data_IF_411229467661
#
_entry.id   IF_411229467661
#
_cell.length_a   1.000
_cell.length_b   1.000
_cell.length_c   1.000
_cell.angle_alpha   90.00
_cell.angle_beta   90.00
_cell.angle_gamma   90.00
#
_symmetry.space_group_name_H-M   'P 1'
#
loop_
_entity.id
_entity.type
_entity.pdbx_description
1 polymer ?
#
# COMPACT_ATOMS: atom_id res chain seq x y z
N UNK A 1 -8.01 -1.16 17.29
CA UNK A 1 -8.64 -2.18 16.05
C UNK A 1 -7.91 -2.34 14.77
N UNK A 2 -7.19 -3.03 14.43
CA UNK A 2 -6.73 -3.04 12.77
C UNK A 2 -7.34 -2.94 11.66
N UNK A 3 -7.16 -2.60 10.92
CA UNK A 3 -7.57 -2.25 9.65
C UNK A 3 -6.45 -2.68 8.39
N UNK A 4 -6.40 -3.83 7.82
CA UNK A 4 -5.52 -4.11 6.48
C UNK A 4 -6.05 -2.96 5.39
N UNK A 5 -5.03 -2.48 4.76
CA UNK A 5 -5.44 -1.58 3.46
C UNK A 5 -4.90 -2.52 2.58
N UNK A 6 -5.47 -2.73 1.50
CA UNK A 6 -4.86 -3.32 0.03
C UNK A 6 -4.89 -2.26 -0.58
N UNK A 7 -3.44 -2.22 -1.21
CA UNK A 7 -3.63 -1.42 -2.71
C UNK A 7 -3.51 -2.30 -3.80
N UNK A 8 -4.21 -2.95 -4.33
CA UNK A 8 -5.15 -3.55 -4.62
C UNK A 8 -4.41 -4.04 -6.45
N UNK A 9 -2.92 -4.97 -6.23
CA UNK A 9 -2.63 -5.35 -8.03
C UNK A 9 -2.63 -6.49 -8.63
N UNK A 10 -3.71 -7.23 -7.66
CA UNK A 10 -3.86 -8.76 -7.76
C UNK A 10 -2.40 -9.24 -7.04
N UNK A 11 -1.55 -10.37 -7.76
CA UNK A 11 -0.53 -10.99 -7.32
C UNK A 11 0.96 -10.28 -6.64
N UNK A 12 0.27 -8.85 -7.22
CA UNK A 12 1.66 -7.95 -6.79
C UNK A 12 0.95 -6.61 -5.69
N UNK A 13 -0.25 -6.89 -5.19
CA UNK A 13 -1.09 -6.32 -4.17
C UNK A 13 -0.10 -5.76 -3.10
N UNK A 14 -0.10 -4.72 -2.65
CA UNK A 14 0.90 -4.07 -1.21
C UNK A 14 -0.38 -4.12 -0.04
N UNK A 15 0.03 -4.53 0.64
CA UNK A 15 -0.38 -4.57 2.55
C UNK A 15 -0.20 -3.81 3.49
N UNK A 16 -1.03 -2.69 3.70
CA UNK A 16 -0.95 -1.94 4.90
C UNK A 16 -1.91 -2.11 5.99
N UNK A 17 -0.69 -2.36 7.15
CA UNK A 17 -1.84 -2.53 8.35
C UNK A 17 -1.82 -1.30 8.90
N UNK A 18 -2.93 -0.53 9.59
CA UNK A 18 -3.29 0.60 10.24
C UNK A 18 -4.09 0.54 11.39
N UNK A 19 -3.60 0.87 12.71
CA UNK A 19 -3.79 0.34 13.82
C UNK A 19 -4.74 1.95 14.16
N UNK A 20 -6.24 1.43 14.13
CA UNK A 20 -7.38 2.58 14.94
C UNK A 20 -7.28 3.32 15.82
N UNK A 21 -6.39 2.51 17.12
CA UNK A 21 -6.45 3.03 18.42
C UNK A 21 -5.98 4.35 18.67
N UNK A 22 -6.45 5.06 19.27
CA UNK A 22 -6.12 6.38 19.68
C UNK A 22 -4.13 5.92 20.37
N UNK A 23 -3.69 7.17 19.99
CA UNK A 23 -2.76 7.01 20.48
C UNK A 23 -1.56 6.58 19.70
N UNK A 24 -1.68 5.15 19.13
CA UNK A 24 -0.81 4.29 18.25
C UNK A 24 -0.61 5.15 16.72
N UNK A 25 0.15 5.71 16.21
CA UNK A 25 0.29 6.05 14.85
C UNK A 25 1.52 5.63 14.37
N UNK A 26 0.68 4.07 13.90
CA UNK A 26 2.10 2.98 13.61
C UNK A 26 1.68 2.63 12.14
N UNK A 27 2.26 2.31 10.91
CA UNK A 27 1.97 1.58 10.23
C UNK A 27 2.96 0.49 9.34
N UNK A 28 2.09 -0.39 9.00
CA UNK A 28 2.92 -1.95 9.05
C UNK A 28 2.98 -1.41 7.35
N UNK A 29 4.03 -1.85 6.28
CA UNK A 29 3.69 -2.08 5.03
C UNK A 29 4.02 -3.31 4.85
N UNK A 30 3.79 -4.32 4.03
CA UNK A 30 3.60 -5.94 3.78
C UNK A 30 3.80 -6.05 2.56
N UNK A 31 4.82 -6.47 2.04
CA UNK A 31 5.29 -6.96 0.86
C UNK A 31 4.69 -8.54 0.41
N UNK A 32 3.91 -7.82 -0.91
CA UNK A 32 3.01 -9.52 -1.44
C UNK A 32 3.83 -10.66 -1.31
N UNK A 33 5.24 -10.33 -1.85
CA UNK A 33 6.32 -11.47 -2.22
C UNK A 33 6.61 -12.44 -0.98
N UNK A 34 6.51 -11.99 0.21
CA UNK A 34 6.57 -12.88 1.77
C UNK A 34 5.53 -14.28 1.59
N UNK A 35 6.44 -15.11 1.51
CA UNK A 35 5.63 -16.65 1.42
C UNK A 35 4.86 -16.83 2.70
N UNK A 36 3.87 -17.68 2.67
CA UNK A 36 2.94 -18.26 3.87
C UNK A 36 3.17 -19.96 2.92
N UNK A 37 4.00 -21.01 3.72
CA UNK A 37 4.36 -22.05 2.96
C UNK A 37 4.73 -22.13 1.79
N UNK A 38 3.49 -22.43 1.08
CA UNK A 38 4.31 -22.75 -0.74
C UNK A 38 3.94 -21.19 -1.72
N UNK A 39 2.98 -20.51 -0.79
CA UNK A 39 2.48 -19.59 -1.98
C UNK A 39 3.03 -18.27 -0.94
N UNK A 40 2.96 -16.75 -1.86
CA UNK A 40 3.10 -15.89 -1.26
C UNK A 40 1.77 -15.12 -1.08
N UNK A 41 2.04 -13.89 -0.62
CA UNK A 41 0.68 -13.02 0.45
C UNK A 41 -0.01 -12.92 -0.55
N UNK A 42 0.34 -12.48 -1.99
CA UNK A 42 -0.15 -11.70 -3.03
C UNK A 42 -0.77 -13.08 -3.88
N UNK A 43 -0.34 -14.03 -3.71
CA UNK A 43 -0.80 -15.35 -4.78
C UNK A 43 -2.06 -15.79 -3.69
N UNK A 44 -1.89 -15.53 -2.12
CA UNK A 44 -2.94 -16.48 -1.62
C UNK A 44 -4.18 -15.09 -1.64
N UNK A 45 -3.63 -14.01 -1.30
CA UNK A 45 -4.90 -12.70 -1.72
C UNK A 45 -5.88 -13.08 -3.18
N UNK A 46 -5.13 -13.38 -3.91
CA UNK A 46 -5.84 -13.78 -5.31
C UNK A 46 -6.81 -14.90 -4.95
N UNK A 47 -6.39 -16.06 -4.60
CA UNK A 47 -6.68 -17.48 -4.53
C UNK A 47 -8.02 -17.39 -3.41
N UNK A 48 -8.26 -16.90 -2.46
CA UNK A 48 -9.13 -16.89 -1.81
C UNK A 48 -10.23 -15.60 -0.85
N UNK A 49 -11.43 -15.78 -0.68
CA UNK A 49 -12.07 -14.60 -0.52
C UNK A 49 -11.30 -13.89 0.66
N UNK A 50 -11.95 -12.30 0.79
CA UNK A 50 -10.78 -11.26 1.58
C UNK A 50 -11.09 -11.75 2.91
N UNK A 51 -12.22 -12.46 3.30
CA UNK A 51 -12.39 -12.54 4.90
C UNK A 51 -11.69 -13.85 5.16
N UNK A 52 -11.33 -14.68 4.43
CA UNK A 52 -10.28 -16.13 4.62
C UNK A 52 -8.98 -15.49 4.73
N UNK A 53 -8.55 -14.57 3.67
CA UNK A 53 -7.49 -13.81 3.91
C UNK A 53 -7.11 -13.34 4.91
N UNK A 54 -8.08 -12.26 5.28
CA UNK A 54 -7.85 -11.54 6.97
C UNK A 54 -7.49 -12.50 7.78
N UNK A 55 -7.85 -13.94 7.77
CA UNK A 55 -7.91 -14.72 8.79
C UNK A 55 -6.39 -15.32 8.30
N UNK A 56 -6.19 -15.61 7.51
CA UNK A 56 -4.28 -16.06 6.97
C UNK A 56 -3.32 -15.03 7.54
N UNK A 57 -3.72 -13.81 7.16
CA UNK A 57 -2.82 -13.07 7.12
C UNK A 57 -2.45 -12.61 9.08
N UNK A 58 -3.59 -12.67 9.55
CA UNK A 58 -3.62 -12.32 10.78
C UNK A 58 -3.05 -13.02 11.58
N UNK A 59 -3.25 -14.89 11.27
CA UNK A 59 -2.78 -15.98 12.03
C UNK A 59 -1.22 -15.65 12.04
N UNK A 60 -0.70 -15.51 10.27
CA UNK A 60 0.57 -15.52 10.28
C UNK A 60 1.50 -14.90 10.80
N UNK A 61 1.10 -13.45 10.95
CA UNK A 61 2.24 -12.50 11.73
C UNK A 61 1.82 -12.30 13.02
N UNK A 62 0.51 -12.99 13.59
CA UNK A 62 0.18 -13.61 15.31
C UNK A 62 -0.55 -12.21 15.41
N UNK A 63 -0.79 -11.67 14.54
CA UNK A 63 -1.45 -9.71 14.77
C UNK A 63 -2.75 -9.95 15.47
N UNK A 64 -3.18 -9.92 16.58
CA UNK A 64 -4.67 -9.71 16.82
C UNK A 64 -5.06 -8.72 16.31
N UNK A 65 -6.38 -9.75 15.62
CA UNK A 65 -7.69 -9.18 15.11
C UNK A 65 -8.18 -7.43 13.73
N UNK A 66 -7.25 -7.85 12.88
CA UNK A 66 -7.39 -7.96 11.45
C UNK A 66 -8.90 -7.90 10.41
N UNK A 67 -10.00 -7.57 11.40
CA UNK A 67 -11.14 -7.73 11.21
C UNK A 67 -11.83 -6.89 9.83
N UNK A 68 -11.25 -5.83 10.17
CA UNK A 68 -11.66 -5.17 8.83
C UNK A 68 -10.44 -4.47 7.80
N UNK A 69 -11.13 -4.14 6.52
CA UNK A 69 -10.33 -3.79 5.05
C UNK A 69 -10.66 -2.73 4.34
N UNK A 70 -9.73 -2.38 3.38
CA UNK A 70 -10.35 -1.32 3.18
C UNK A 70 -9.25 -1.82 1.38
N UNK A 71 -10.05 -2.06 0.13
CA UNK A 71 -9.54 -2.09 -1.32
C UNK A 71 -9.33 -0.87 -1.79
N UNK A 72 -7.98 -0.93 -2.50
CA UNK A 72 -8.30 0.03 -3.05
C UNK A 72 -7.51 -0.23 -4.27
N UNK A 73 -8.44 -0.51 -5.43
CA UNK A 73 -7.80 -1.00 -6.58
C UNK A 73 -6.74 -0.26 -7.55
N UNK A 74 -5.51 -0.68 -8.01
CA UNK A 74 -4.63 0.52 -8.75
C UNK A 74 -5.76 0.96 -9.90
N UNK A 75 -6.45 0.10 -10.94
CA UNK A 75 -7.20 0.28 -11.60
C UNK A 75 -8.18 2.24 -11.55
N UNK A 76 -8.81 1.71 -10.58
CA UNK A 76 -9.65 2.62 -10.00
C UNK A 76 -8.76 3.84 -9.49
N UNK A 77 -7.65 4.10 -8.69
CA UNK A 77 -6.94 5.28 -8.49
C UNK A 77 -6.60 5.70 -9.69
N UNK A 78 -5.75 4.54 -10.67
CA UNK A 78 -5.44 5.33 -11.83
C UNK A 78 -6.48 6.22 -12.65
N UNK A 79 -7.56 5.47 -13.02
CA UNK A 79 -9.13 6.60 -13.03
C UNK A 79 -9.21 7.67 -12.49
N UNK A 80 -8.97 7.57 -11.04
CA UNK A 80 -8.84 8.65 -10.48
C UNK A 80 -8.14 10.08 -10.44
N UNK A 81 -7.02 9.47 -11.21
CA UNK A 81 -5.87 10.17 -11.53
C UNK A 81 -5.86 11.01 -12.65
N UNK A 82 -6.60 10.50 -13.95
CA UNK A 82 -7.25 10.94 -14.98
C UNK A 82 -8.29 11.82 -14.97
N UNK A 83 -9.21 11.14 -14.47
CA UNK A 83 -10.71 12.15 -13.99
C UNK A 83 -10.16 13.50 -13.14
N UNK A 84 -9.36 13.39 -12.17
CA UNK A 84 -8.94 14.82 -11.10
C UNK A 84 -7.95 14.90 -11.26
N UNK A 85 -7.00 14.56 -11.14
CA UNK A 85 -5.07 14.10 -11.41
C UNK A 85 -4.57 14.80 -12.05
N UNK A 86 -4.92 14.71 -13.22
CA UNK A 86 -3.86 15.42 -14.64
C UNK A 86 -4.48 17.08 -14.65
N UNK A 87 -3.30 17.98 -15.40
CA UNK A 87 -3.19 18.46 -15.62
C UNK A 87 -4.06 18.98 -16.76
N UNK A 88 -4.18 20.16 -17.69
CA UNK A 88 -4.71 19.99 -19.05
C UNK A 88 -3.83 19.69 -20.14
N UNK A 89 -2.66 19.53 -19.70
CA UNK A 89 -1.28 18.30 -20.78
C UNK A 89 -1.48 17.64 -20.23
N UNK A 90 -2.41 16.74 -19.83
CA UNK A 90 -2.67 15.12 -19.33
C UNK A 90 -1.40 14.37 -18.72
N UNK A 91 -0.67 15.73 -17.28
CA UNK A 91 0.36 14.91 -16.70
C UNK A 91 0.17 15.73 -15.10
N UNK A 92 0.77 14.97 -14.28
CA UNK A 92 0.75 15.29 -12.74
C UNK A 92 1.96 15.48 -12.20
N UNK A 93 2.45 16.93 -11.69
CA UNK A 93 3.34 17.19 -11.09
C UNK A 93 3.18 15.58 -9.91
N UNK A 94 4.73 15.21 -9.32
CA UNK A 94 5.08 14.62 -8.56
C UNK A 94 6.66 14.86 -7.99
N UNK A 95 6.86 14.64 -6.81
CA UNK A 95 8.62 14.68 -6.26
C UNK A 95 9.20 13.44 -6.38
N UNK A 96 9.93 13.59 -7.02
CA UNK A 96 10.61 11.87 -6.82
C UNK A 96 11.79 11.88 -5.76
N UNK A 97 11.74 10.85 -4.93
CA UNK A 97 13.09 10.88 -4.03
C UNK A 97 14.03 10.43 -4.12
N UNK A 98 14.47 9.41 -5.16
CA UNK A 98 15.18 8.64 -5.69
C UNK A 98 15.33 8.71 -6.70
N UNK A 99 16.24 7.98 -7.49
CA UNK A 99 16.87 7.71 -8.86
C UNK A 99 16.57 5.79 -9.26
N UNK A 100 15.78 5.35 -10.02
CA UNK A 100 15.31 4.11 -9.89
C UNK A 100 14.62 3.90 -11.14
N UNK A 101 14.70 2.62 -12.09
CA UNK A 101 14.25 2.15 -13.12
C UNK A 101 12.93 1.26 -12.85
N UNK A 102 11.64 2.07 -13.39
CA UNK A 102 10.49 0.72 -13.49
C UNK A 102 10.52 -0.02 -14.22
N UNK A 103 10.35 -1.25 -13.08
CA UNK A 103 10.32 -2.15 -14.35
C UNK A 103 8.99 -2.66 -15.38
N UNK A 104 7.97 -1.95 -14.79
CA UNK A 104 6.51 -2.17 -15.91
C UNK A 104 6.91 -1.67 -17.61
N UNK A 105 7.40 -0.61 -17.63
CA UNK A 105 7.43 0.07 -18.79
C UNK A 105 9.26 0.51 -19.28
N UNK A 106 10.28 0.25 -18.11
CA UNK A 106 11.33 0.28 -18.01
C UNK A 106 11.64 2.04 -18.15
N UNK A 107 10.73 3.18 -17.64
CA UNK A 107 11.05 4.58 -16.90
C UNK A 107 11.83 4.92 -16.65
N UNK A 108 13.07 5.39 -16.52
CA UNK A 108 14.22 5.75 -15.92
C UNK A 108 13.73 6.97 -15.15
N UNK A 109 13.45 7.13 -13.83
CA UNK A 109 12.83 7.68 -12.68
C UNK A 109 14.27 8.88 -12.37
N UNK A 110 14.62 10.00 -11.83
CA UNK A 110 15.38 10.77 -11.23
C UNK A 110 14.69 11.30 -9.99
N UNK A 111 15.94 11.73 -10.01
CA UNK A 111 15.28 12.18 -8.16
C UNK A 111 15.00 13.83 -8.71
N UNK A 112 13.81 14.39 -7.72
CA UNK A 112 13.27 15.89 -8.17
C UNK A 112 12.19 15.97 -8.28
N UNK A 113 11.28 17.17 -9.16
CA UNK A 113 10.58 17.45 -9.60
C UNK A 113 10.15 17.03 -10.59
N UNK A 114 8.80 16.06 -11.05
CA UNK A 114 8.81 15.43 -12.41
C UNK A 114 7.22 15.72 -12.74
N UNK A 115 7.04 15.47 -14.02
CA UNK A 115 5.77 15.76 -14.52
C UNK A 115 5.14 14.84 -15.47
N UNK A 116 4.39 13.88 -14.43
CA UNK A 116 4.17 12.07 -15.08
C UNK A 116 2.70 12.09 -16.18
N UNK A 117 2.59 11.67 -16.88
CA UNK A 117 1.60 10.77 -17.62
C UNK A 117 0.74 9.52 -16.62
N UNK A 118 -0.04 9.78 -17.11
CA UNK A 118 -0.70 8.46 -16.46
C UNK A 118 -0.28 7.34 -16.58
N UNK A 119 0.79 6.96 -17.48
CA UNK A 119 1.06 5.22 -18.12
C UNK A 119 2.90 5.59 -17.01
N UNK A 120 3.68 6.76 -16.91
CA UNK A 120 4.36 6.77 -15.98
C UNK A 120 4.04 7.06 -14.60
N UNK A 121 2.70 7.35 -14.08
CA UNK A 121 2.45 6.99 -12.96
C UNK A 121 2.17 5.49 -12.40
N UNK A 122 1.21 4.82 -13.56
CA UNK A 122 1.40 3.71 -13.14
C UNK A 122 2.48 2.64 -13.08
N UNK A 123 3.47 2.66 -13.97
CA UNK A 123 4.65 2.58 -13.41
C UNK A 123 5.72 2.81 -12.14
N UNK A 124 5.79 3.93 -12.06
CA UNK A 124 5.58 4.59 -10.41
C UNK A 124 5.50 3.78 -9.17
N UNK A 125 3.77 3.48 -9.56
CA UNK A 125 3.22 3.03 -8.41
C UNK A 125 3.52 1.35 -8.16
N UNK A 126 4.05 1.16 -9.73
CA UNK A 126 4.21 -1.13 -9.44
C UNK A 126 4.97 -1.44 -8.68
N UNK A 127 4.56 -2.36 -7.90
CA UNK A 127 5.36 -3.43 -6.79
C UNK A 127 6.44 -3.76 -7.81
N UNK A 128 8.12 -3.36 -7.06
CA UNK A 128 9.14 -3.89 -7.43
C UNK A 128 10.34 -3.42 -6.17
N UNK A 129 11.33 -4.62 -6.16
CA UNK A 129 12.33 -3.97 -5.29
C UNK A 129 13.21 -3.34 -6.45
N UNK A 130 13.69 -2.66 -5.64
CA UNK A 130 14.67 -1.46 -7.10
C UNK A 130 16.24 -1.90 -6.92
N UNK A 131 16.60 -1.28 -8.01
CA UNK A 131 18.05 -1.93 -8.68
C UNK A 131 19.11 -1.72 -6.90
N UNK A 132 19.30 -0.90 -5.67
CA UNK A 132 19.63 -1.15 -4.79
C UNK A 132 19.00 -1.67 -3.33
N UNK A 133 18.42 -2.94 -4.25
CA UNK A 133 17.93 -4.06 -3.45
C UNK A 133 16.92 -3.68 -2.18
N UNK A 134 16.19 -2.24 -2.43
CA UNK A 134 15.43 -1.34 -1.54
C UNK A 134 13.74 -2.06 -1.82
N UNK A 135 12.62 -1.66 -0.78
CA UNK A 135 11.45 -1.74 -1.29
C UNK A 135 10.49 -0.63 -0.92
N UNK A 136 11.21 0.45 -1.88
CA UNK A 136 10.42 1.97 -1.88
C UNK A 136 9.33 1.83 -2.77
N UNK A 137 8.55 1.07 -2.90
CA UNK A 137 7.16 1.21 -3.86
C UNK A 137 6.08 1.50 -2.59
N UNK A 138 6.19 0.83 -1.21
CA UNK A 138 5.51 1.66 -0.42
C UNK A 138 5.27 2.78 -0.20
N UNK A 139 6.34 3.53 -0.21
CA UNK A 139 6.08 4.77 -0.32
C UNK A 139 5.81 5.92 -1.62
N UNK A 140 6.19 5.64 -2.42
CA UNK A 140 5.30 5.57 -4.16
C UNK A 140 4.09 5.94 -3.90
N UNK A 141 3.45 4.61 -3.24
CA UNK A 141 1.89 4.44 -3.30
C UNK A 141 1.24 5.29 -2.66
N UNK A 142 1.56 5.59 -1.06
CA UNK A 142 1.22 6.70 -0.16
C UNK A 142 1.40 7.57 -0.76
N UNK A 143 2.44 8.08 -1.55
CA UNK A 143 2.57 9.45 -1.81
C UNK A 143 1.63 9.47 -2.86
N UNK A 144 1.15 8.51 -3.91
CA UNK A 144 -0.53 9.02 -4.70
C UNK A 144 -1.65 8.96 -4.24
N UNK A 145 -1.55 8.34 -3.29
CA UNK A 145 -3.04 8.48 -1.94
C UNK A 145 -2.67 9.79 -1.77
N UNK A 146 -1.43 10.62 -1.37
CA UNK A 146 -1.86 11.87 -0.38
C UNK A 146 -1.98 12.70 -1.43
N UNK A 147 -1.08 12.95 -2.70
CA UNK A 147 -1.19 13.89 -3.84
C UNK A 147 -3.00 13.93 -4.29
N UNK A 148 -3.67 13.08 -4.64
CA UNK A 148 -5.20 12.36 -5.17
C UNK A 148 -5.41 13.07 -3.80
N UNK A 149 -5.27 12.81 -2.82
CA UNK A 149 -6.91 13.43 -1.71
C UNK A 149 -6.73 15.14 -1.67
N UNK A 150 -5.33 15.43 -1.78
CA UNK A 150 -4.55 17.01 -1.72
C UNK A 150 -5.83 17.75 -3.06
N UNK A 151 -5.66 16.70 -4.02
CA UNK A 151 -6.43 17.11 -5.41
C UNK A 151 -8.03 16.98 -5.83
N UNK A 152 -8.48 15.65 -4.82
CA UNK A 152 -10.05 15.37 -4.83
C UNK A 152 -10.98 15.55 -3.04
N UNK A 153 -9.97 16.21 -2.32
CA UNK A 153 -10.89 16.28 -1.24
C UNK A 153 -10.50 17.93 -0.42
N UNK A 154 -11.19 18.70 -0.85
CA UNK A 154 -11.93 20.08 0.33
C UNK A 154 -12.31 19.33 1.46
N UNK A 155 -11.57 19.02 2.90
CA UNK A 155 -12.96 18.03 3.50
C UNK A 155 -13.62 19.03 4.57
N UNK A 156 -14.61 18.79 3.87
CA UNK A 156 -15.83 19.02 5.12
C UNK A 156 -16.53 17.46 5.96
N UNK A 157 -17.03 17.28 6.70
CA UNK A 157 -17.80 16.39 7.20
C UNK A 157 -18.58 15.98 6.53
N UNK A 158 -19.34 17.16 6.05
CA UNK A 158 -20.58 16.73 5.43
C UNK A 158 -20.16 15.91 3.51
N UNK A 159 -19.43 16.50 3.31
CA UNK A 159 -18.32 15.47 2.23
C UNK A 159 -18.05 13.93 2.46
N UNK A 160 -17.62 13.41 3.47
CA UNK A 160 -17.50 12.69 3.10
C UNK A 160 -18.79 11.37 3.91
N UNK A 161 -19.90 11.67 4.71
CA UNK A 161 -20.96 11.55 4.97
C UNK A 161 -21.88 11.33 3.44
N UNK A 162 -21.81 12.43 2.68
CA UNK A 162 -22.79 12.55 1.28
C UNK A 162 -21.69 11.53 0.36
N UNK A 163 -20.27 11.16 0.62
CA UNK A 163 -19.67 10.36 -0.78
C UNK A 163 -19.56 8.71 -0.17
N UNK A 164 -20.24 8.68 1.03
CA UNK A 164 -20.00 7.17 1.78
C UNK A 164 -20.54 6.03 0.86
N UNK A 165 -21.88 6.52 0.15
CA UNK A 165 -22.05 5.60 -0.52
C UNK A 165 -21.10 5.06 -2.11
N UNK A 166 -20.76 6.22 -2.15
CA UNK A 166 -19.52 6.33 -4.15
C UNK A 166 -18.75 5.56 -3.34
N UNK A 167 -17.74 5.83 -2.13
CA UNK A 167 -16.44 5.53 -1.52
C UNK A 167 -16.80 3.47 -1.27
N UNK A 168 -17.88 3.12 -0.85
CA UNK A 168 -18.33 1.60 -0.67
C UNK A 168 -18.51 1.02 -2.24
N UNK A 169 -19.37 2.01 -3.12
CA UNK A 169 -19.25 1.04 -4.49
C UNK A 169 -17.87 1.10 -5.43
N UNK A 170 -16.51 1.30 -4.71
CA UNK A 170 -16.00 1.42 -5.84
C UNK A 170 -14.26 0.72 -4.89
N UNK A 171 -14.83 0.69 -3.09
CA UNK A 171 -14.05 0.28 -2.91
C UNK A 171 -14.31 -0.68 -1.93
N UNK A 172 -13.09 -2.18 -2.42
CA UNK A 172 -14.04 -3.62 -1.44
C UNK A 172 -13.88 -3.06 0.21
N UNK A 173 -14.89 -2.76 0.92
CA UNK A 173 -15.02 -2.50 2.05
C UNK A 173 -16.20 -2.90 3.21
N UNK A 174 -15.78 -3.43 4.07
CA UNK A 174 -16.07 -3.82 5.47
C UNK A 174 -16.60 -2.52 6.58
N UNK A 175 -15.64 -1.31 6.30
CA UNK A 175 -15.71 -0.34 7.26
C UNK A 175 -17.27 0.43 7.66
N UNK A 176 -17.85 0.68 8.46
CA UNK A 176 -18.99 0.81 8.40
C UNK A 176 -17.91 2.98 8.75
N UNK A 177 -19.32 3.99 8.71
CA UNK A 177 -19.19 5.43 8.75
C UNK A 177 -17.96 5.87 9.91
N UNK A 178 -18.07 5.11 11.15
CA UNK A 178 -17.32 5.53 12.23
C UNK A 178 -15.84 5.20 11.86
N UNK A 179 -15.68 4.11 11.03
CA UNK A 179 -14.51 3.59 10.79
C UNK A 179 -13.60 4.31 9.59
N UNK A 180 -14.28 4.81 8.58
CA UNK A 180 -13.85 5.58 7.59
C UNK A 180 -13.76 7.10 8.47
N UNK A 181 -14.62 7.44 9.23
CA UNK A 181 -14.32 9.15 9.68
C UNK A 181 -13.00 8.79 10.19
N UNK A 182 -12.64 7.87 11.43
CA UNK A 182 -11.54 7.34 11.66
C UNK A 182 -9.97 7.46 11.38
N UNK A 183 -10.29 6.67 9.95
CA UNK A 183 -9.37 6.86 9.21
C UNK A 183 -9.50 8.03 8.73
N UNK A 184 -10.35 9.05 8.26
CA UNK A 184 -9.79 9.52 7.18
C UNK A 184 -9.40 11.50 8.02
N UNK A 185 -10.09 10.89 9.62
CA UNK A 185 -9.05 12.18 10.93
C UNK A 185 -7.82 11.12 11.38
N UNK A 186 -7.36 10.37 11.41
CA UNK A 186 -6.32 9.24 12.11
C UNK A 186 -4.99 9.45 10.54
N UNK A 187 -5.46 8.45 9.80
CA UNK A 187 -4.11 8.14 8.63
C UNK A 187 -4.47 9.19 8.12
N UNK A 188 -5.53 9.57 7.56
CA UNK A 188 -5.88 10.45 6.14
C UNK A 188 -5.02 11.86 6.48
N UNK A 189 -5.84 12.34 7.85
CA UNK A 189 -5.61 13.42 8.08
C UNK A 189 -3.96 13.94 8.46
N UNK A 190 -3.69 12.90 8.99
CA UNK A 190 -2.56 13.42 10.02
C UNK A 190 -1.19 12.85 9.26
N UNK A 191 -1.66 12.94 7.75
CA UNK A 191 -0.02 12.89 6.79
C UNK A 191 0.56 12.53 7.45
N UNK A 192 1.84 13.29 7.81
CA UNK A 192 3.47 13.23 7.81
C UNK A 192 3.77 13.77 9.24
N UNK A 193 2.57 13.73 10.17
CA UNK A 193 2.70 13.65 11.56
C UNK A 193 3.25 12.15 12.56
N UNK A 194 4.35 12.16 12.06
CA UNK A 194 5.51 11.16 12.89
C UNK A 194 4.53 10.06 13.01
N UNK A 195 4.22 9.25 11.78
CA UNK A 195 3.83 8.06 11.91
C UNK A 195 4.87 7.31 11.79
N UNK A 196 5.19 6.43 12.91
CA UNK A 196 6.00 4.84 12.78
C UNK A 196 5.72 3.83 11.44
N UNK A 197 6.47 4.01 10.42
CA UNK A 197 6.40 2.96 9.56
C UNK A 197 7.13 2.11 9.64
N UNK A 198 6.84 0.77 9.05
CA UNK A 198 7.20 -0.59 9.39
C UNK A 198 7.31 -1.15 8.28
N UNK A 199 8.66 -1.62 7.52
CA UNK A 199 8.34 -2.22 6.27
C UNK A 199 8.52 -3.69 6.62
N UNK A 200 7.43 -4.39 6.06
CA UNK A 200 7.87 -6.22 6.20
C UNK A 200 8.08 -7.11 5.00
N UNK A 201 9.24 -7.68 4.67
CA UNK A 201 10.05 -7.48 5.94
C UNK A 201 10.85 -6.28 5.55
N UNK A 202 12.10 -5.98 7.09
CA UNK A 202 12.52 -4.93 7.36
C UNK A 202 13.84 -5.41 6.62
N UNK A 203 14.51 -4.05 6.10
CA UNK A 203 15.76 -3.19 5.59
C UNK A 203 17.18 -4.38 6.61
N UNK A 204 17.97 -5.24 5.89
CA UNK A 204 18.46 -6.05 6.14
C UNK A 204 18.29 -7.50 6.64
N UNK A 205 17.00 -7.79 7.00
CA UNK A 205 16.39 -9.00 7.49
C UNK A 205 16.25 -9.58 6.51
N UNK A 206 16.16 -9.41 5.33
CA UNK A 206 15.93 -10.39 4.18
C UNK A 206 17.15 -10.07 2.81
N UNK A 207 16.93 -11.64 2.15
CA UNK A 207 17.72 -11.49 0.75
C UNK A 207 17.36 -11.54 -0.15
N UNK A 208 18.20 -11.10 -1.30
CA UNK A 208 17.67 -11.13 -2.92
C UNK A 208 17.68 -12.33 -3.48
N UNK A 209 16.57 -12.88 -4.37
CA UNK A 209 17.05 -13.99 -5.14
C UNK A 209 17.14 -13.62 -6.29
N UNK A 210 17.80 -14.16 -7.28
CA UNK A 210 18.90 -13.80 -8.68
C UNK A 210 19.29 -12.37 -8.83
N UNK A 211 19.51 -12.08 -10.04
CA UNK A 211 19.87 -10.90 -10.93
C UNK A 211 18.95 -9.80 -11.16
N UNK A 212 19.05 -8.95 -10.69
CA UNK A 212 18.06 -7.53 -11.19
C UNK A 212 17.44 -7.91 -12.27
N UNK A 213 16.54 -8.15 -12.55
CA UNK A 213 14.57 -7.52 -11.20
C UNK A 213 15.00 -8.84 -10.06
N UNK A 214 15.43 -8.53 -8.99
CA UNK A 214 15.18 -9.04 -7.99
C UNK A 214 13.88 -9.47 -7.58
N UNK A 215 14.20 -11.00 -6.60
CA UNK A 215 12.91 -11.75 -5.75
C UNK A 215 13.37 -11.49 -4.82
N UNK A 216 12.10 -11.27 -3.76
CA UNK A 216 12.12 -11.44 -2.46
C UNK A 216 12.73 -13.04 -1.99
N UNK A 217 14.16 -12.89 -1.04
CA UNK A 217 13.97 -14.25 -1.08
C UNK A 217 14.16 -14.91 0.50
N UNK A 218 14.94 -15.37 1.42
CA UNK A 218 14.87 -15.37 2.45
C UNK A 218 14.53 -14.47 3.48
N UNK A 219 13.74 -14.27 4.51
CA UNK A 219 13.57 -13.40 5.53
C UNK A 219 14.10 -13.89 6.65
N UNK A 220 14.89 -12.83 7.31
CA UNK A 220 15.39 -13.47 9.11
C UNK A 220 14.26 -12.91 9.70
N UNK A 221 13.48 -13.33 10.39
CA UNK A 221 12.70 -13.21 11.23
C UNK A 221 12.48 -12.78 12.76
N UNK A 222 14.15 -13.04 12.63
CA UNK A 222 14.52 -12.86 14.23
C UNK A 222 14.83 -11.46 14.62
N UNK A 223 15.16 -10.27 13.02
CA UNK A 223 15.37 -9.16 12.91
C UNK A 223 14.59 -8.33 12.71
N UNK A 224 12.72 -9.17 12.28
CA UNK A 224 11.85 -8.34 12.56
C UNK A 224 11.05 -8.01 13.48
N UNK A 225 10.67 -7.07 13.44
CA UNK A 225 9.30 -6.50 14.84
C UNK A 225 8.13 -7.15 14.20
N UNK A 226 8.04 -7.54 13.45
CA UNK A 226 6.24 -8.41 13.05
C UNK A 226 7.32 -9.79 12.71
N UNK A 227 6.76 -11.18 13.44
CA UNK A 227 7.06 -12.04 13.03
C UNK A 227 6.63 -12.89 12.70
N UNK A 228 6.76 -13.24 11.40
CA UNK A 228 5.85 -14.68 10.70
C UNK A 228 5.91 -15.76 11.85
N UNK A 229 4.98 -16.28 12.30
CA UNK A 229 4.89 -17.77 12.71
C UNK A 229 5.92 -18.76 12.14
N UNK A 230 6.66 -19.64 12.61
CA UNK A 230 7.38 -20.46 12.91
C UNK A 230 7.05 -21.67 11.99
N UNK A 231 5.45 -21.82 11.93
CA UNK A 231 4.82 -23.22 11.63
C UNK A 231 4.34 -23.10 10.28
N UNK A 232 4.63 -22.01 9.78
CA UNK A 232 3.95 -21.05 8.23
C UNK A 232 5.49 -20.61 7.64
N UNK A 233 6.87 -20.86 8.46
CA UNK A 233 7.77 -20.99 7.40
C UNK A 233 7.76 -22.13 6.21
#
# INVERSE_FOLDING_TARGET
>A
MKVLFVFDDQQYSSFFVYDLTSGVNSLLRVAPEIRIRKLTLGELYTQVPIEKFLDYFSLAFSIIEVKKYLILKKADSLLGVKEAGLEADGRMSLTIYKDFTALKNGQHFTKGEHRLTLAEIDAYISYQIDQDGRIDVFERQEDLIRLMKRKTVRPSLASITNNYGTVKEYSGSNLNLKDMLKLGTGYLAKGNDRMNKINVPEAGSFTLQGSFPYQLGAVDWTQNRLKLRSDLL
#
